data_IF_869515972524
#
_entry.id   IF_869515972524
#
_cell.length_a   1.000
_cell.length_b   1.000
_cell.length_c   1.000
_cell.angle_alpha   90.00
_cell.angle_beta   90.00
_cell.angle_gamma   90.00
#
_symmetry.space_group_name_H-M   'P 1'
#
loop_
_entity.id
_entity.type
_entity.pdbx_description
1 polymer ?
#
# COMPACT_ATOMS: atom_id res chain seq x y z
N UNK A 1 -10.58 2.63 12.84
CA UNK A 1 -10.98 1.49 12.13
C UNK A 1 -11.38 1.17 10.86
N UNK A 2 -11.89 2.29 9.92
CA UNK A 2 -12.47 1.89 8.57
C UNK A 2 -11.60 1.64 7.70
N UNK A 3 -10.24 2.01 8.02
CA UNK A 3 -8.88 1.74 7.42
C UNK A 3 -8.61 -0.18 7.09
N UNK A 4 -8.40 -0.24 8.21
CA UNK A 4 -8.15 -1.67 8.61
C UNK A 4 -9.72 -2.88 7.83
N UNK A 5 -10.77 -2.07 8.10
CA UNK A 5 -12.20 -3.16 8.18
C UNK A 5 -11.98 -3.11 6.01
N UNK A 6 -11.60 -2.23 5.84
CA UNK A 6 -11.19 -1.53 4.02
C UNK A 6 -9.80 -3.04 3.56
N UNK A 7 -9.47 -2.89 4.26
CA UNK A 7 -8.14 -3.59 3.73
C UNK A 7 -8.42 -5.37 4.01
N UNK A 8 -9.02 -5.95 5.32
CA UNK A 8 -9.19 -6.77 5.79
C UNK A 8 -10.24 -7.61 4.45
N UNK A 9 -11.61 -6.49 4.14
CA UNK A 9 -12.76 -6.92 3.26
C UNK A 9 -12.15 -7.00 1.71
N UNK A 10 -11.25 -6.00 1.15
CA UNK A 10 -10.98 -6.14 0.03
C UNK A 10 -9.50 -6.57 -0.71
N UNK A 11 -8.82 -6.63 0.20
CA UNK A 11 -7.59 -7.26 0.15
C UNK A 11 -7.47 -9.08 0.70
N UNK A 12 -7.89 -9.01 2.02
CA UNK A 12 -7.50 -10.43 2.75
C UNK A 12 -8.63 -11.13 2.14
N UNK A 13 -9.80 -10.65 2.26
CA UNK A 13 -10.85 -11.38 1.83
C UNK A 13 -10.71 -12.24 0.64
N UNK A 14 -10.02 -11.37 -0.49
CA UNK A 14 -10.09 -11.39 -2.08
C UNK A 14 -8.92 -12.36 -2.76
N UNK A 15 -7.71 -11.99 -1.81
CA UNK A 15 -6.38 -12.94 -1.75
C UNK A 15 -5.83 -13.79 -1.27
N UNK A 16 -6.27 -13.83 0.16
CA UNK A 16 -6.12 -14.36 1.09
C UNK A 16 -5.32 -13.61 2.17
N UNK A 17 -4.70 -14.06 3.48
CA UNK A 17 -3.63 -14.13 4.04
C UNK A 17 -2.30 -14.53 3.43
N UNK A 18 -1.43 -13.38 3.26
CA UNK A 18 -0.27 -13.53 2.45
C UNK A 18 1.21 -14.21 3.01
N UNK A 19 1.37 -15.30 2.66
CA UNK A 19 2.77 -15.83 3.17
C UNK A 19 4.18 -15.49 3.72
N UNK A 20 4.58 -14.32 2.49
CA UNK A 20 5.24 -14.12 3.28
C UNK A 20 5.12 -12.16 2.64
N UNK A 21 5.98 -11.18 3.56
CA UNK A 21 6.02 -9.59 3.33
C UNK A 21 7.26 -9.15 3.28
N UNK A 22 7.60 -9.01 2.57
CA UNK A 22 8.66 -7.89 2.06
C UNK A 22 8.62 -6.50 2.26
N UNK A 23 9.38 -5.93 3.02
CA UNK A 23 9.08 -4.73 3.62
C UNK A 23 10.33 -3.46 3.36
N UNK A 24 10.52 -2.44 3.74
CA UNK A 24 11.48 -1.31 4.40
C UNK A 24 11.20 -1.91 5.54
N UNK A 25 12.51 -1.06 6.55
CA UNK A 25 12.52 -0.56 8.02
C UNK A 25 11.22 0.33 8.81
N UNK A 26 10.76 0.46 8.36
CA UNK A 26 9.57 1.20 8.68
C UNK A 26 9.56 0.53 10.15
N UNK A 27 9.07 1.34 11.59
CA UNK A 27 8.78 1.16 12.64
C UNK A 27 7.26 0.49 12.55
N UNK A 28 5.99 0.54 11.33
CA UNK A 28 5.38 -0.42 11.30
C UNK A 28 5.32 -1.73 11.56
N UNK A 29 6.40 -1.86 10.55
CA UNK A 29 6.63 -3.74 10.64
C UNK A 29 7.86 -4.00 11.60
N UNK A 30 8.73 -3.19 11.76
CA UNK A 30 9.85 -3.77 12.68
C UNK A 30 9.43 -3.70 14.30
N UNK A 31 8.14 -2.81 14.86
CA UNK A 31 7.61 -2.64 16.19
C UNK A 31 7.20 -3.84 16.93
N UNK A 32 7.33 -4.78 17.95
CA UNK A 32 7.18 -5.71 18.42
C UNK A 32 5.25 -6.07 18.25
N UNK A 33 4.73 -5.00 18.16
CA UNK A 33 3.26 -5.52 18.58
C UNK A 33 3.46 -5.73 17.10
N UNK A 34 3.09 -5.20 15.94
CA UNK A 34 2.99 -5.71 14.47
C UNK A 34 4.43 -6.61 13.95
N UNK A 35 5.38 -7.19 14.50
CA UNK A 35 6.01 -8.27 14.35
C UNK A 35 5.10 -9.41 14.71
N UNK A 36 4.42 -9.22 16.14
CA UNK A 36 3.93 -10.30 17.29
C UNK A 36 2.58 -10.69 16.31
N UNK A 37 1.93 -9.86 15.81
CA UNK A 37 1.14 -10.01 14.97
C UNK A 37 0.98 -10.93 13.66
N UNK A 38 2.31 -10.32 12.73
CA UNK A 38 2.23 -11.35 11.77
C UNK A 38 2.91 -12.45 11.94
N UNK A 39 3.33 -13.25 13.61
CA UNK A 39 3.97 -14.26 13.29
C UNK A 39 2.57 -15.30 14.21
N UNK A 40 1.41 -14.29 14.47
CA UNK A 40 0.71 -15.24 14.61
C UNK A 40 -0.01 -15.28 13.42
N UNK A 41 -0.28 -14.43 12.54
CA UNK A 41 -0.79 -15.02 11.33
C UNK A 41 0.20 -15.79 10.43
N UNK A 42 1.08 -16.50 10.94
CA UNK A 42 1.81 -17.52 10.11
C UNK A 42 2.63 -16.19 8.74
N UNK A 43 2.88 -15.07 8.78
CA UNK A 43 2.99 -14.42 7.78
C UNK A 43 4.56 -13.95 8.10
N UNK A 44 5.67 -14.34 7.10
CA UNK A 44 7.26 -14.74 7.27
C UNK A 44 7.23 -13.25 6.87
N UNK A 45 7.92 -12.34 7.67
CA UNK A 45 8.45 -11.01 7.07
C UNK A 45 9.74 -10.87 7.24
N UNK A 46 10.31 -10.09 5.66
CA UNK A 46 11.76 -10.18 5.61
C UNK A 46 11.72 -8.49 5.40
N UNK A 47 12.89 -8.60 5.81
CA UNK A 47 13.24 -6.33 5.67
C UNK A 47 14.55 -6.64 4.30
N UNK A 48 14.38 -5.56 3.33
CA UNK A 48 15.49 -5.51 2.45
C UNK A 48 16.06 -4.53 3.56
N UNK A 49 17.72 -4.56 3.08
CA UNK A 49 18.66 -3.71 3.38
C UNK A 49 18.09 -2.50 3.00
N UNK A 50 19.03 -1.42 3.54
CA UNK A 50 19.23 0.26 2.41
C UNK A 50 19.70 0.52 1.44
N UNK A 51 20.03 -0.54 1.28
CA UNK A 51 19.87 -0.83 -0.45
C UNK A 51 20.13 -1.76 -1.57
N UNK A 52 18.73 -2.09 -1.79
CA UNK A 52 18.37 -3.37 -2.57
C UNK A 52 17.30 -3.06 -3.71
N UNK A 53 18.05 -2.50 -4.62
CA UNK A 53 17.91 -1.84 -5.66
C UNK A 53 16.91 -2.87 -6.81
N UNK A 54 16.87 -4.16 -6.39
CA UNK A 54 16.20 -4.83 -7.36
C UNK A 54 14.60 -5.43 -6.79
N UNK A 55 14.24 -5.37 -4.98
CA UNK A 55 13.26 -5.30 -4.64
C UNK A 55 12.43 -4.47 -4.42
N UNK A 56 12.85 -3.36 -3.59
CA UNK A 56 12.14 -2.51 -3.11
C UNK A 56 12.05 -1.27 -4.81
N UNK A 57 12.62 -1.53 -5.22
CA UNK A 57 12.76 -0.65 -6.50
C UNK A 57 11.53 -1.19 -7.53
N UNK A 58 11.20 -2.63 -7.53
CA UNK A 58 10.36 -3.08 -8.34
C UNK A 58 8.98 -2.27 -7.69
N UNK A 59 8.94 -2.46 -5.96
CA UNK A 59 7.59 -2.03 -5.44
C UNK A 59 7.43 -0.68 -5.60
N UNK A 60 8.65 -0.11 -5.72
CA UNK A 60 8.38 1.51 -5.76
C UNK A 60 8.26 1.97 -6.98
N UNK A 61 8.81 1.72 -8.23
CA UNK A 61 8.42 1.37 -9.34
C UNK A 61 7.19 1.65 -10.14
N UNK A 62 6.60 0.23 -9.51
CA UNK A 62 5.02 -0.22 -9.46
C UNK A 62 4.14 1.03 -8.72
N UNK A 63 4.46 1.66 -7.49
CA UNK A 63 3.80 2.65 -7.00
C UNK A 63 3.76 3.84 -8.14
N UNK A 64 5.24 4.26 -7.94
CA UNK A 64 5.30 5.15 -9.11
C UNK A 64 4.69 5.44 -10.51
N UNK A 65 5.18 4.48 -10.79
CA UNK A 65 4.02 4.29 -12.41
C UNK A 65 2.40 3.90 -12.04
N UNK A 66 2.11 3.85 -10.82
CA UNK A 66 0.38 3.33 -10.77
C UNK A 66 0.01 5.25 -10.33
N UNK A 67 0.94 6.09 -9.60
CA UNK A 67 0.84 7.01 -9.17
C UNK A 67 0.75 8.24 -10.31
N UNK A 68 1.63 8.03 -11.36
CA UNK A 68 1.58 8.55 -12.46
C UNK A 68 0.18 8.48 -13.50
N UNK A 69 -0.49 7.04 -13.63
CA UNK A 69 -1.57 7.03 -14.20
C UNK A 69 -2.54 7.53 -13.28
N UNK A 70 -2.69 7.66 -12.18
CA UNK A 70 -3.71 8.03 -11.43
C UNK A 70 -4.03 9.75 -11.64
N UNK A 71 -2.41 10.14 -11.58
CA UNK A 71 -2.56 11.66 -11.86
C UNK A 71 -2.97 12.03 -13.46
N UNK A 72 -2.29 11.51 -14.35
CA UNK A 72 -3.24 11.16 -16.00
C UNK A 72 -4.82 11.18 -15.76
N UNK A 73 -5.23 10.57 -15.11
CA UNK A 73 -7.01 9.54 -14.87
C UNK A 73 -7.53 10.67 -14.90
N UNK A 74 -7.11 12.09 -13.76
CA UNK A 74 -7.30 12.66 -13.22
C UNK A 74 -7.82 14.32 -13.74
N UNK A 75 -6.12 14.27 -14.60
CA UNK A 75 -5.94 15.54 -15.47
C UNK A 75 -7.03 15.53 -16.08
N UNK A 76 -7.77 14.20 -17.10
CA UNK A 76 -8.40 14.00 -18.22
C UNK A 76 -9.87 14.31 -17.54
N UNK A 77 -10.13 15.14 -16.40
CA UNK A 77 -11.81 15.24 -15.94
C UNK A 77 -12.14 13.92 -15.55
N UNK A 78 -11.31 12.98 -15.29
CA UNK A 78 -12.66 11.65 -14.61
C UNK A 78 -12.51 12.12 -13.63
N UNK A 79 -13.72 11.74 -13.02
CA UNK A 79 -13.89 11.86 -11.22
C UNK A 79 -14.06 10.58 -11.04
N UNK A 80 -14.01 10.22 -9.75
CA UNK A 80 -13.82 9.24 -8.92
C UNK A 80 -14.81 9.63 -8.28
N UNK A 81 -16.12 8.76 -7.73
CA UNK A 81 -17.24 8.53 -7.48
C UNK A 81 -17.05 7.80 -6.14
N UNK A 82 -16.79 8.84 -4.99
CA UNK A 82 -16.98 7.97 -3.35
C UNK A 82 -18.40 8.29 -3.32
N UNK A 83 -18.36 7.32 -1.92
CA UNK A 83 -20.14 6.90 -1.54
C UNK A 83 -20.47 8.33 -1.11
N UNK A 84 -20.04 9.47 -0.80
CA UNK A 84 -20.51 10.81 -0.48
C UNK A 84 -20.77 11.91 -1.60
N UNK A 85 -20.13 11.49 -2.65
CA UNK A 85 -19.81 12.57 -4.35
C UNK A 85 -18.72 12.35 -4.73
N UNK A 86 -18.47 12.95 -5.95
CA UNK A 86 -17.03 12.77 -6.94
C UNK A 86 -16.28 13.87 -6.20
N UNK A 87 -14.99 13.43 -6.10
CA UNK A 87 -13.76 13.73 -5.08
C UNK A 87 -12.60 14.19 -6.20
N UNK A 88 -12.43 15.67 -6.85
CA UNK A 88 -11.47 16.26 -7.22
C UNK A 88 -10.19 16.21 -6.96
N UNK A 89 -9.83 16.11 -5.68
CA UNK A 89 -8.23 16.33 -5.17
C UNK A 89 -7.88 15.33 -5.27
N UNK A 90 -7.61 14.72 -6.18
CA UNK A 90 -6.72 13.66 -5.70
C UNK A 90 -5.32 13.96 -5.85
N UNK A 91 -5.04 15.28 -6.40
CA UNK A 91 -3.37 15.66 -7.09
C UNK A 91 -2.90 15.83 -5.40
N UNK A 92 -3.69 16.69 -4.39
CA UNK A 92 -3.31 17.07 -2.82
C UNK A 92 -3.31 15.71 -2.17
N UNK A 93 -3.77 14.74 -2.66
CA UNK A 93 -3.93 13.32 -1.50
C UNK A 93 -2.47 12.87 -2.06
N UNK A 94 -2.69 12.61 -3.32
CA UNK A 94 -1.26 12.07 -3.32
C UNK A 94 0.17 12.79 -3.68
N UNK A 95 0.71 12.10 -2.69
CA UNK A 95 2.24 12.85 -1.79
C UNK A 95 2.82 12.79 -3.63
N UNK A 96 3.46 14.44 -3.62
CA UNK A 96 4.28 14.67 -4.78
C UNK A 96 5.68 14.55 -4.04
N UNK A 97 6.08 13.39 -5.07
CA UNK A 97 7.35 12.67 -4.62
C UNK A 97 8.50 13.93 -4.56
#
# INVERSE_FOLDING_TARGET
MDKSLLFWNNIISTYGVPKSIISNRDPKFTSEFWTNLYDMLRIKLAFHTAYHPQTDDLAERIIQTMNDILRRFCAYGMEYKEHEGYNRDWVTILPSV
#
